data_IF_797945151897
#
_entry.id   IF_797945151897
#
_cell.length_a   1.000
_cell.length_b   1.000
_cell.length_c   1.000
_cell.angle_alpha   90.00
_cell.angle_beta   90.00
_cell.angle_gamma   90.00
#
_symmetry.space_group_name_H-M   'P 1'
#
loop_
_entity.id
_entity.type
_entity.pdbx_description
1 polymer ?
#
# COMPACT_ATOMS: atom_id res chain seq x y z
N UNK A 1 15.21 -6.54 18.48
CA UNK A 1 13.81 -6.95 18.69
C UNK A 1 13.15 -7.84 17.59
N UNK A 2 11.77 -8.27 18.47
CA UNK A 2 11.14 -9.23 16.74
C UNK A 2 10.07 -8.45 17.33
N UNK A 3 8.84 -8.77 15.97
CA UNK A 3 7.36 -7.88 16.48
C UNK A 3 7.03 -8.74 15.08
N UNK A 4 5.88 -9.02 15.94
CA UNK A 4 4.73 -9.91 15.17
C UNK A 4 3.66 -8.66 14.62
N UNK A 5 3.42 -8.99 12.85
CA UNK A 5 2.42 -8.49 12.57
C UNK A 5 0.90 -8.25 12.98
N UNK A 6 -0.01 -7.08 13.20
CA UNK A 6 -1.12 -7.31 12.90
C UNK A 6 -2.02 -7.65 12.02
N UNK A 7 -2.65 -8.17 11.60
CA UNK A 7 -3.60 -8.73 10.63
C UNK A 7 -4.71 -8.26 10.73
N UNK A 8 -5.06 -7.42 9.27
CA UNK A 8 -6.17 -6.62 9.20
C UNK A 8 -7.27 -7.08 8.14
N UNK A 9 -8.26 -7.62 7.88
CA UNK A 9 -8.73 -7.74 6.54
C UNK A 9 -9.41 -6.66 6.28
N UNK A 10 -10.18 -6.35 5.26
CA UNK A 10 -10.96 -4.94 4.91
C UNK A 10 -11.82 -5.41 3.78
N UNK A 11 -12.50 -4.93 3.26
CA UNK A 11 -13.50 -4.63 2.18
C UNK A 11 -13.48 -3.22 1.44
N UNK A 12 -13.54 -2.58 0.62
CA UNK A 12 -13.80 -1.85 -0.36
C UNK A 12 -12.75 -0.43 0.36
N UNK A 13 -12.04 -1.23 0.91
CA UNK A 13 -10.85 0.06 1.08
C UNK A 13 -10.66 1.86 0.42
N UNK A 14 -11.17 2.07 1.02
CA UNK A 14 -11.09 3.82 0.74
C UNK A 14 -11.64 4.36 -0.58
N UNK A 15 -12.61 3.39 -0.19
CA UNK A 15 -14.08 3.72 -1.34
C UNK A 15 -13.72 2.44 -2.42
N UNK A 16 -12.49 1.79 -2.86
CA UNK A 16 -11.95 0.48 -3.92
C UNK A 16 -12.41 -0.20 -3.40
N UNK A 17 -12.50 -1.12 -4.68
CA UNK A 17 -12.74 -2.36 -4.77
C UNK A 17 -12.62 -3.82 -4.62
N UNK A 18 -13.91 -4.79 -3.87
CA UNK A 18 -13.04 -6.05 -3.43
C UNK A 18 -12.74 -5.90 -2.32
N UNK A 19 -11.87 -7.22 -1.80
CA UNK A 19 -11.23 -7.64 -0.51
C UNK A 19 -9.54 -7.54 -0.72
N UNK A 20 -9.04 -7.77 0.94
CA UNK A 20 -7.83 -7.45 1.12
C UNK A 20 -7.40 -7.70 2.39
N UNK A 21 -6.19 -7.42 2.40
CA UNK A 21 -5.31 -7.79 3.90
C UNK A 21 -4.56 -6.88 3.95
N UNK A 22 -4.57 -5.97 4.90
CA UNK A 22 -3.29 -5.56 5.63
C UNK A 22 -2.77 -6.21 6.66
N UNK A 23 -1.39 -6.30 6.80
CA UNK A 23 -0.01 -6.45 7.82
C UNK A 23 0.31 -5.65 8.29
N UNK A 24 0.63 -4.79 9.20
CA UNK A 24 0.85 -3.48 10.12
C UNK A 24 2.55 -4.71 11.20
N UNK A 25 3.39 -4.70 10.55
CA UNK A 25 4.78 -5.08 11.06
C UNK A 25 5.10 -4.20 11.99
N UNK A 26 5.54 -3.33 11.84
CA UNK A 26 5.42 -2.22 12.65
C UNK A 26 4.68 -0.65 12.39
N UNK A 27 4.59 -0.02 13.66
CA UNK A 27 3.87 1.31 13.95
C UNK A 27 5.16 2.14 14.51
N UNK A 28 4.54 3.57 14.59
CA UNK A 28 5.09 4.68 15.27
C UNK A 28 6.66 4.33 16.39
N UNK A 29 5.90 4.19 17.35
CA UNK A 29 6.06 3.60 18.81
C UNK A 29 7.74 2.53 18.71
N UNK A 30 7.47 1.83 17.65
CA UNK A 30 8.73 0.39 17.13
C UNK A 30 9.91 1.27 15.90
N UNK A 31 9.33 2.35 15.76
CA UNK A 31 10.12 2.99 15.00
C UNK A 31 10.77 4.40 15.10
N UNK A 32 10.72 4.36 16.12
CA UNK A 32 11.14 6.00 17.04
C UNK A 32 10.80 6.64 16.19
N UNK A 33 9.51 7.18 15.99
CA UNK A 33 9.28 8.40 15.56
C UNK A 33 9.70 8.95 13.75
N UNK A 34 10.45 7.83 13.41
CA UNK A 34 11.16 7.89 11.87
C UNK A 34 10.19 7.45 10.66
N UNK A 35 9.02 6.62 10.77
CA UNK A 35 8.23 6.47 10.21
C UNK A 35 6.68 6.16 10.62
N UNK A 36 5.53 6.08 9.66
CA UNK A 36 4.76 5.82 10.40
C UNK A 36 3.96 3.99 10.67
N UNK A 37 4.82 3.37 9.71
CA UNK A 37 4.43 2.64 9.99
C UNK A 37 5.33 1.71 8.11
N UNK A 38 5.30 0.21 8.99
CA UNK A 38 6.11 -0.68 7.91
C UNK A 38 4.96 -1.64 8.10
N UNK A 39 4.07 -2.27 6.61
CA UNK A 39 3.19 -3.01 7.05
C UNK A 39 3.54 -3.77 5.02
N UNK A 40 2.90 -4.94 5.36
CA UNK A 40 2.57 -5.15 3.60
C UNK A 40 0.57 -5.49 3.15
N UNK A 41 0.20 -5.50 2.05
CA UNK A 41 -0.72 -5.30 1.51
C UNK A 41 -1.31 -6.39 0.69
N UNK A 42 -1.93 -7.16 1.07
CA UNK A 42 -2.52 -8.13 -0.02
C UNK A 42 -3.71 -8.02 -0.78
N UNK A 43 -3.69 -7.38 -2.05
CA UNK A 43 -4.95 -7.06 -2.82
C UNK A 43 -5.12 -8.62 -3.69
N UNK A 44 -6.35 -9.25 -3.55
CA UNK A 44 -7.14 -10.37 -4.04
C UNK A 44 -7.68 -10.19 -5.71
N UNK A 45 -7.55 -10.51 -6.67
CA UNK A 45 -7.73 -10.05 -7.78
C UNK A 45 -8.91 -9.68 -8.06
N UNK A 46 -8.53 -7.85 -9.36
CA UNK A 46 -9.62 -7.07 -9.22
C UNK A 46 -10.12 -6.12 -8.05
N UNK A 47 -9.24 -6.61 -6.66
CA UNK A 47 -9.04 -5.65 -5.71
C UNK A 47 -8.76 -4.77 -5.79
N UNK A 48 -9.05 -3.35 -4.95
CA UNK A 48 -8.45 -2.16 -5.22
C UNK A 48 -7.93 -1.39 -3.28
N UNK A 49 -7.13 -0.15 -3.76
CA UNK A 49 -7.04 0.43 -2.63
C UNK A 49 -7.61 1.73 -3.17
N UNK A 50 -8.87 2.32 -3.14
CA UNK A 50 -9.52 3.49 -3.49
C UNK A 50 -8.69 4.96 -3.28
N UNK A 51 -8.82 5.58 -4.15
CA UNK A 51 -8.09 7.35 -4.29
C UNK A 51 -7.88 7.57 -2.67
N UNK A 52 -6.61 8.11 -2.06
CA UNK A 52 -6.87 8.59 -0.77
C UNK A 52 -5.19 9.18 -1.07
N UNK A 53 -4.81 10.29 0.27
CA UNK A 53 -3.54 11.11 0.29
C UNK A 53 -3.01 11.05 1.91
N UNK A 54 -1.98 11.29 1.94
CA UNK A 54 -1.33 11.46 3.07
C UNK A 54 -1.06 12.59 3.48
N UNK A 55 -0.99 13.42 4.11
CA UNK A 55 -0.93 14.71 4.62
C UNK A 55 0.37 14.97 5.50
N UNK A 56 1.96 15.20 5.10
CA UNK A 56 2.82 15.26 5.93
C UNK A 56 3.42 13.83 5.81
N UNK A 57 3.32 13.13 4.78
CA UNK A 57 4.02 11.40 5.10
C UNK A 57 4.60 11.67 3.61
N UNK A 58 5.83 11.04 3.35
CA UNK A 58 5.90 9.85 2.21
C UNK A 58 5.55 8.68 1.70
N UNK A 59 4.64 7.82 1.31
CA UNK A 59 4.32 6.57 0.91
C UNK A 59 5.09 6.37 -0.24
N UNK A 60 5.75 4.60 0.24
CA UNK A 60 6.52 3.84 -0.92
C UNK A 60 5.84 2.81 -1.05
N UNK A 61 5.35 2.36 -2.25
CA UNK A 61 5.18 1.03 -2.18
C UNK A 61 6.13 0.10 -2.83
N UNK A 62 6.71 -1.46 -2.79
CA UNK A 62 7.21 -2.18 -3.34
C UNK A 62 6.49 -3.24 -3.62
N UNK A 63 6.23 -3.33 -4.93
CA UNK A 63 5.49 -4.91 -5.48
C UNK A 63 6.43 -6.44 -4.92
N UNK A 64 5.94 -7.22 -4.32
CA UNK A 64 6.43 -8.20 -4.21
C UNK A 64 6.21 -9.23 -5.21
N UNK A 65 4.82 -9.46 -5.24
CA UNK A 65 3.95 -10.03 -6.38
C UNK A 65 3.18 -9.84 -6.66
N UNK A 66 2.52 -10.36 -8.42
CA UNK A 66 1.55 -10.01 -8.92
C UNK A 66 1.84 -8.52 -9.49
N UNK A 67 0.49 -7.81 -10.13
CA UNK A 67 0.27 -7.10 -11.31
C UNK A 67 -0.99 -6.02 -11.13
N UNK A 68 -0.66 -4.63 -11.66
CA UNK A 68 -1.61 -3.82 -10.95
C UNK A 68 -1.49 -2.54 -11.90
N UNK A 69 -2.46 -1.43 -11.54
CA UNK A 69 -2.19 -0.18 -12.15
C UNK A 69 -2.31 0.42 -11.23
N UNK A 70 -1.29 1.21 -11.00
CA UNK A 70 -1.22 1.91 -9.85
C UNK A 70 -0.88 3.79 -10.30
N UNK A 71 -1.89 4.59 -9.52
CA UNK A 71 -2.50 5.62 -10.00
C UNK A 71 -2.11 6.92 -8.69
N UNK A 72 -1.49 7.66 -9.58
CA UNK A 72 -1.03 8.98 -9.20
C UNK A 72 -1.30 10.59 -9.51
N UNK A 73 -1.69 11.49 -8.84
CA UNK A 73 -2.63 12.47 -9.21
C UNK A 73 -3.12 12.23 -10.62
N UNK A 74 -3.71 10.98 -10.81
CA UNK A 74 -4.58 10.71 -11.98
C UNK A 74 -4.13 10.27 -12.91
N UNK A 75 -2.76 10.02 -12.84
CA UNK A 75 -1.57 9.43 -13.93
C UNK A 75 -1.79 8.05 -13.14
N UNK A 76 -2.48 7.08 -14.61
CA UNK A 76 -1.92 5.64 -13.85
C UNK A 76 -1.03 5.12 -15.07
N UNK A 77 -0.49 4.04 -14.60
CA UNK A 77 1.07 3.43 -14.85
C UNK A 77 0.47 1.82 -14.42
N UNK A 78 1.05 0.65 -15.22
CA UNK A 78 1.23 -0.45 -14.82
C UNK A 78 2.10 -0.57 -13.89
N UNK A 79 2.17 -1.47 -12.76
CA UNK A 79 3.07 -2.01 -11.84
C UNK A 79 2.90 -3.50 -11.71
N UNK A 80 4.12 -4.16 -11.29
CA UNK A 80 4.40 -5.51 -11.00
C UNK A 80 5.37 -5.59 -10.44
N UNK A 81 5.70 -6.95 -9.74
CA UNK A 81 6.93 -7.20 -8.67
C UNK A 81 8.07 -7.06 -9.48
N UNK A 82 9.13 -6.66 -8.08
CA UNK A 82 10.02 -6.26 -8.29
C UNK A 82 10.06 -4.58 -8.75
N UNK A 83 9.25 -4.01 -8.94
CA UNK A 83 8.87 -2.33 -8.94
C UNK A 83 8.30 -1.71 -7.92
N UNK A 84 8.54 -0.35 -7.60
CA UNK A 84 8.20 0.70 -6.38
C UNK A 84 7.75 1.52 -7.39
N UNK A 85 7.07 2.36 -6.01
CA UNK A 85 6.06 3.25 -6.55
C UNK A 85 6.11 4.72 -5.58
N UNK A 86 6.32 5.66 -5.70
CA UNK A 86 6.18 6.81 -4.60
C UNK A 86 5.14 7.57 -4.35
N UNK A 87 4.77 7.95 -3.55
CA UNK A 87 3.69 9.03 -3.68
C UNK A 87 3.93 10.77 -2.51
N UNK A 88 4.40 11.33 -2.73
CA UNK A 88 5.20 12.67 -2.07
C UNK A 88 4.03 12.67 -1.39
N UNK A 89 4.03 13.38 0.24
CA UNK A 89 3.06 14.47 1.04
C UNK A 89 2.07 15.07 0.13
N UNK A 90 0.84 14.35 -0.10
CA UNK A 90 -0.57 15.79 -0.77
C UNK A 90 -0.79 14.98 -2.07
N UNK A 91 -0.07 13.92 -2.57
CA UNK A 91 -0.31 13.04 -3.69
C UNK A 91 -1.42 12.50 -2.98
N UNK A 92 -2.59 12.43 -4.37
CA UNK A 92 -3.64 11.35 -4.36
C UNK A 92 -3.22 10.31 -5.08
N UNK A 93 -3.33 9.31 -4.80
CA UNK A 93 -2.99 7.75 -4.86
C UNK A 93 -3.85 6.92 -4.77
N UNK A 94 -3.48 5.60 -5.64
CA UNK A 94 -4.71 4.48 -5.91
C UNK A 94 -3.75 3.39 -6.46
N UNK A 95 -4.39 2.11 -6.02
CA UNK A 95 -3.47 1.00 -6.71
C UNK A 95 -5.13 -0.08 -7.08
N UNK A 96 -5.13 -0.79 -7.79
CA UNK A 96 -5.79 -1.81 -8.14
C UNK A 96 -5.16 -3.00 -8.83
N UNK A 97 -5.01 -4.47 -7.97
CA UNK A 97 -5.01 -5.67 -8.72
C UNK A 97 -5.70 -5.73 -10.11
N UNK A 98 -4.71 -5.88 -11.23
CA UNK A 98 -5.76 -6.35 -12.72
C UNK A 98 -5.19 -7.93 -12.89
N UNK A 99 -4.66 -8.27 -11.99
CA UNK A 99 -3.99 -9.75 -12.61
C UNK A 99 -4.85 -10.81 -12.27
N UNK A 100 -4.64 -11.75 -12.43
CA UNK A 100 -5.12 -12.99 -12.30
C UNK A 100 -4.93 -14.09 -10.32
N UNK A 101 -4.21 -13.02 -9.70
CA UNK A 101 -3.37 -14.06 -8.17
C UNK A 101 -3.56 -12.85 -7.59
N UNK A 102 -3.32 -12.79 -6.38
CA UNK A 102 -3.33 -11.95 -5.11
C UNK A 102 -1.77 -11.22 -5.52
N UNK A 103 -1.93 -9.89 -5.15
CA UNK A 103 -0.86 -9.05 -5.64
C UNK A 103 -0.41 -8.95 -4.12
N UNK A 104 1.07 -8.75 -3.78
CA UNK A 104 1.25 -8.49 -2.43
C UNK A 104 2.41 -7.10 -2.32
N UNK A 105 2.06 -6.35 -1.45
CA UNK A 105 2.73 -4.59 -1.98
C UNK A 105 3.46 -4.87 -0.55
N UNK A 106 4.68 -4.49 -0.31
CA UNK A 106 5.19 -4.00 0.92
C UNK A 106 5.05 -2.03 1.03
N UNK A 107 4.57 -1.81 1.95
CA UNK A 107 4.23 -0.71 2.05
C UNK A 107 4.97 0.09 3.44
N UNK A 108 5.57 1.12 3.12
CA UNK A 108 6.62 2.37 3.97
C UNK A 108 5.58 3.50 4.32
N UNK A 109 5.18 4.19 4.94
CA UNK A 109 4.83 5.57 5.44
C UNK A 109 5.84 6.25 5.98
N UNK A 110 6.69 7.15 5.59
CA UNK A 110 7.90 7.83 5.97
C UNK A 110 7.38 9.16 6.55
N UNK A 111 7.73 9.73 7.74
CA UNK A 111 7.59 11.03 7.87
C UNK A 111 8.98 11.92 7.44
N UNK A 112 8.39 13.71 6.92
CA UNK A 112 9.16 14.50 6.48
C UNK A 112 10.51 14.71 7.83
#
# INVERSE_FOLDING_TARGET
MIYTEKVIPFENRAGGKGTGVLRIAMEDEQLEGRAKSIMSVTLHPGSSIGSHQHVGNLEIYYVLKGEGIFTVNGKSEPIHAGQAGSMKPGDWHSIENTGSEDMLISAVILYE
#
